data_IF_527783838065
#
_entry.id   IF_527783838065
#
_cell.length_a   1.000
_cell.length_b   1.000
_cell.length_c   1.000
_cell.angle_alpha   90.00
_cell.angle_beta   90.00
_cell.angle_gamma   90.00
#
_symmetry.space_group_name_H-M   'P 1'
#
loop_
_entity.id
_entity.type
_entity.pdbx_description
1 polymer ?
#
# COMPACT_ATOMS: atom_id res chain seq x y z
N UNK A 1 68.99 -93.10 11.30
CA UNK A 1 70.71 -92.26 11.11
C UNK A 1 70.38 -91.57 10.29
N UNK A 2 70.81 -90.29 10.39
CA UNK A 2 71.23 -89.42 9.40
C UNK A 2 70.93 -89.49 7.89
N UNK A 3 70.95 -88.58 7.73
CA UNK A 3 71.18 -87.09 6.92
C UNK A 3 70.02 -86.41 6.46
N UNK A 4 69.66 -85.04 6.45
CA UNK A 4 70.39 -83.12 5.91
C UNK A 4 68.87 -82.97 5.90
N UNK A 5 68.99 -81.66 5.61
CA UNK A 5 68.93 -80.40 6.22
C UNK A 5 68.26 -79.13 5.67
N UNK A 6 67.54 -77.61 5.90
CA UNK A 6 67.70 -76.76 5.65
C UNK A 6 66.36 -76.51 4.38
N UNK A 7 65.78 -75.39 5.40
CA UNK A 7 64.90 -74.02 4.65
C UNK A 7 63.46 -73.92 5.46
N UNK A 8 63.77 -72.70 6.22
CA UNK A 8 63.25 -71.42 6.17
C UNK A 8 62.04 -71.34 6.98
N UNK A 9 62.14 -69.44 7.31
CA UNK A 9 61.06 -69.41 8.01
C UNK A 9 60.11 -68.61 7.47
N UNK A 10 58.64 -68.48 7.03
CA UNK A 10 57.85 -67.82 6.76
C UNK A 10 56.96 -67.10 7.56
N UNK A 11 56.90 -65.53 7.47
CA UNK A 11 56.47 -64.64 7.99
C UNK A 11 54.37 -65.40 7.98
N UNK A 12 54.03 -64.43 9.50
CA UNK A 12 52.87 -64.47 9.95
C UNK A 12 52.48 -63.42 8.47
N UNK A 13 51.56 -63.84 7.91
CA UNK A 13 50.43 -62.87 6.95
C UNK A 13 48.91 -63.48 6.89
N UNK A 14 48.15 -62.25 7.54
CA UNK A 14 47.14 -61.68 6.62
C UNK A 14 46.19 -60.69 7.28
N UNK A 15 46.97 -59.57 7.56
CA UNK A 15 45.74 -58.39 8.21
C UNK A 15 44.31 -58.86 7.47
N UNK A 16 43.21 -59.09 7.70
CA UNK A 16 42.03 -59.28 6.95
C UNK A 16 41.48 -57.72 6.64
N UNK A 17 42.25 -57.30 5.58
CA UNK A 17 41.70 -55.69 5.25
C UNK A 17 39.71 -56.31 5.09
N UNK A 18 38.99 -55.67 5.51
CA UNK A 18 37.76 -55.46 5.41
C UNK A 18 37.68 -54.25 4.27
N UNK A 19 37.50 -54.48 2.95
CA UNK A 19 36.42 -53.56 2.47
C UNK A 19 35.67 -52.46 2.65
N UNK A 20 35.35 -51.53 2.50
CA UNK A 20 34.68 -50.92 2.79
C UNK A 20 33.38 -50.90 1.98
N UNK A 21 32.33 -51.63 1.70
CA UNK A 21 31.24 -51.93 1.08
C UNK A 21 30.66 -49.39 0.69
N UNK A 22 31.25 -49.36 -0.55
CA UNK A 22 30.73 -48.08 -1.34
C UNK A 22 29.32 -48.14 -1.14
N UNK A 23 28.53 -47.83 -0.58
CA UNK A 23 27.63 -47.61 -1.05
C UNK A 23 26.94 -46.25 -2.36
N UNK A 24 26.84 -46.78 -3.05
CA UNK A 24 26.93 -45.91 -4.46
C UNK A 24 24.72 -45.73 -3.89
N UNK A 25 24.64 -44.21 -3.43
CA UNK A 25 23.36 -43.52 -3.72
C UNK A 25 23.27 -43.09 -5.04
N UNK A 26 21.94 -43.69 -5.44
CA UNK A 26 21.89 -43.33 -7.10
C UNK A 26 21.26 -41.98 -6.80
N UNK A 27 21.30 -41.36 -8.29
CA UNK A 27 21.33 -39.82 -8.50
C UNK A 27 20.14 -39.48 -8.49
N UNK A 28 18.93 -40.00 -8.00
CA UNK A 28 17.68 -39.21 -7.36
C UNK A 28 17.75 -38.46 -6.64
N UNK A 29 18.55 -38.19 -5.33
CA UNK A 29 18.80 -37.20 -4.52
C UNK A 29 19.24 -36.28 -4.57
N UNK A 30 20.16 -35.46 -6.11
CA UNK A 30 20.34 -34.40 -6.43
C UNK A 30 19.33 -33.90 -7.10
N UNK A 31 18.29 -34.23 -7.56
CA UNK A 31 17.67 -33.59 -8.69
C UNK A 31 16.46 -33.33 -7.29
N UNK A 32 16.25 -33.73 -7.28
CA UNK A 32 14.72 -33.18 -5.77
C UNK A 32 15.01 -32.43 -4.62
N UNK A 33 16.29 -32.31 -4.55
CA UNK A 33 17.23 -31.20 -4.05
C UNK A 33 16.36 -29.63 -4.47
N UNK A 34 17.25 -29.61 -5.88
CA UNK A 34 17.32 -28.54 -7.11
C UNK A 34 15.91 -28.37 -6.67
N UNK A 35 15.21 -29.06 -7.40
CA UNK A 35 13.66 -28.42 -7.96
C UNK A 35 12.64 -27.96 -6.22
N UNK A 36 13.34 -28.77 -5.05
CA UNK A 36 12.68 -27.64 -3.77
C UNK A 36 13.16 -26.59 -3.53
N UNK A 37 14.23 -26.40 -3.76
CA UNK A 37 14.87 -24.93 -3.68
C UNK A 37 14.53 -23.91 -4.92
N UNK A 38 14.52 -24.36 -6.17
CA UNK A 38 13.92 -23.38 -6.93
C UNK A 38 12.42 -23.01 -6.88
N UNK A 39 11.60 -24.21 -5.95
CA UNK A 39 9.99 -24.02 -5.96
C UNK A 39 10.30 -23.03 -4.55
N UNK A 40 10.99 -23.22 -3.69
CA UNK A 40 11.40 -22.30 -2.31
C UNK A 40 10.95 -20.96 -2.56
N UNK A 41 12.44 -20.90 -3.84
CA UNK A 41 12.92 -19.17 -3.63
C UNK A 41 11.16 -18.75 -4.88
N UNK A 42 10.77 -19.54 -5.72
CA UNK A 42 9.59 -19.05 -6.10
C UNK A 42 8.93 -18.23 -5.26
N UNK A 43 8.51 -19.06 -4.25
CA UNK A 43 7.23 -18.79 -3.16
C UNK A 43 7.29 -17.55 -2.54
N UNK A 44 9.13 -17.40 -2.17
CA UNK A 44 9.66 -15.85 -1.55
C UNK A 44 9.45 -15.05 -1.93
N UNK A 45 9.47 -14.73 -3.36
CA UNK A 45 9.39 -13.42 -4.44
C UNK A 45 7.82 -12.92 -4.78
N UNK A 46 6.85 -13.57 -4.24
CA UNK A 46 5.89 -13.17 -3.94
C UNK A 46 4.88 -12.14 -3.48
N UNK A 47 5.95 -11.85 -2.15
CA UNK A 47 5.95 -11.01 -0.82
C UNK A 47 6.19 -9.58 -1.07
N UNK A 48 6.28 -9.04 -2.15
CA UNK A 48 6.21 -7.66 -1.75
C UNK A 48 5.54 -6.74 -1.00
N UNK A 49 6.58 -6.07 0.62
CA UNK A 49 5.73 -5.59 1.40
C UNK A 49 5.13 -4.14 0.54
N UNK A 50 3.66 -3.91 0.42
CA UNK A 50 3.36 -2.42 -0.09
C UNK A 50 3.91 -1.25 0.82
N UNK A 51 4.65 -0.64 0.38
CA UNK A 51 5.46 0.55 1.24
C UNK A 51 5.01 1.20 1.28
N UNK A 52 3.67 1.86 2.25
CA UNK A 52 3.17 2.84 2.68
C UNK A 52 3.62 4.06 3.27
N UNK A 53 3.87 5.10 1.94
CA UNK A 53 4.68 6.16 2.62
C UNK A 53 4.38 7.19 3.70
N UNK A 54 5.52 7.62 3.89
CA UNK A 54 5.07 8.89 5.01
C UNK A 54 3.68 9.44 5.15
N UNK A 55 3.77 10.05 3.00
CA UNK A 55 2.68 11.12 2.56
C UNK A 55 1.86 10.29 2.83
N UNK A 56 1.59 8.99 2.38
CA UNK A 56 -0.19 8.13 2.65
C UNK A 56 -0.50 8.48 4.33
N UNK A 57 0.15 7.96 4.91
CA UNK A 57 -0.06 7.67 6.33
C UNK A 57 -0.59 9.78 7.37
N UNK A 58 -0.06 10.65 6.48
CA UNK A 58 -0.14 11.84 6.88
C UNK A 58 -1.44 11.93 5.85
N UNK A 59 -1.58 12.00 5.39
CA UNK A 59 -3.09 12.24 4.48
C UNK A 59 -4.07 11.53 4.45
N UNK A 60 -4.18 10.22 5.24
CA UNK A 60 -5.05 9.46 5.61
C UNK A 60 -5.59 10.01 7.08
N UNK A 61 -4.94 10.35 7.53
CA UNK A 61 -4.94 11.09 9.29
C UNK A 61 -5.64 12.56 8.80
N UNK A 62 -5.23 13.37 7.53
CA UNK A 62 -5.77 14.65 7.10
C UNK A 62 -7.24 14.15 6.70
N UNK A 63 -7.27 13.25 5.89
CA UNK A 63 -8.60 12.99 5.41
C UNK A 63 -9.72 12.47 6.66
N UNK A 64 -9.90 11.98 7.64
CA UNK A 64 -9.83 12.03 9.14
C UNK A 64 -10.80 13.14 9.96
N UNK A 65 -9.28 14.17 9.79
CA UNK A 65 -9.51 15.27 10.58
C UNK A 65 -10.66 16.03 9.71
N UNK A 66 -10.30 16.52 8.57
CA UNK A 66 -11.55 16.92 7.86
C UNK A 66 -12.88 16.39 8.17
N UNK A 67 -13.27 15.36 8.04
CA UNK A 67 -14.68 14.99 8.67
C UNK A 67 -15.06 15.12 9.77
N UNK A 68 -13.77 14.94 11.05
CA UNK A 68 -14.17 15.28 11.99
C UNK A 68 -14.24 17.33 12.22
N UNK A 69 -13.99 17.65 11.59
CA UNK A 69 -13.79 19.15 11.77
C UNK A 69 -14.80 19.96 11.02
N UNK A 70 -15.42 19.17 9.99
CA UNK A 70 -16.71 19.56 9.51
C UNK A 70 -17.88 19.57 10.33
N UNK A 71 -18.03 18.57 11.19
CA UNK A 71 -18.49 18.94 12.09
C UNK A 71 -19.36 19.64 12.81
N UNK A 72 -18.39 20.30 13.30
CA UNK A 72 -18.10 21.82 13.73
C UNK A 72 -18.28 23.12 13.08
N UNK A 73 -18.55 22.98 11.67
CA UNK A 73 -18.81 24.15 11.13
C UNK A 73 -19.79 24.23 11.05
N UNK A 74 -20.71 25.45 11.26
CA UNK A 74 -21.65 26.03 10.89
C UNK A 74 -22.04 27.18 9.68
N UNK A 75 -22.96 26.48 8.49
CA UNK A 75 -23.06 27.06 7.23
C UNK A 75 -24.18 28.24 7.46
N UNK A 76 -24.26 29.22 7.36
CA UNK A 76 -24.94 30.66 7.03
C UNK A 76 -26.45 29.96 5.96
N UNK A 77 -27.95 30.16 7.28
CA UNK A 77 -29.05 29.38 6.81
C UNK A 77 -29.09 30.62 5.29
N UNK A 78 -28.04 32.01 4.46
CA UNK A 78 -28.16 32.17 3.38
C UNK A 78 -27.24 31.55 2.18
N UNK A 79 -27.08 30.46 2.98
CA UNK A 79 -26.05 29.73 1.74
C UNK A 79 -26.90 28.98 0.92
N UNK A 80 -26.82 29.35 -0.40
CA UNK A 80 -27.73 28.16 -1.35
C UNK A 80 -27.61 26.60 -0.99
N UNK A 81 -26.35 25.92 -0.61
CA UNK A 81 -25.80 24.71 0.11
C UNK A 81 -26.97 24.41 1.12
N UNK A 82 -27.04 25.24 1.76
CA UNK A 82 -27.63 24.87 3.22
C UNK A 82 -29.39 25.16 2.82
N UNK A 83 -29.90 25.98 2.10
CA UNK A 83 -31.12 26.07 1.65
C UNK A 83 -31.68 25.29 1.25
N UNK A 84 -30.84 24.28 0.29
CA UNK A 84 -31.58 23.16 -0.63
C UNK A 84 -31.61 21.92 0.39
N UNK A 85 -32.90 21.93 1.17
CA UNK A 85 -33.96 20.64 1.30
C UNK A 85 -32.46 20.14 2.45
N UNK A 86 -32.26 21.02 3.40
CA UNK A 86 -31.52 20.40 4.29
C UNK A 86 -31.78 18.94 5.24
N UNK A 87 -31.38 17.87 4.48
CA UNK A 87 -31.12 16.60 4.79
C UNK A 87 -31.39 15.89 3.22
N UNK A 88 -31.32 16.25 2.56
CA UNK A 88 -31.79 15.51 0.75
C UNK A 88 -30.56 16.06 0.41
N UNK A 89 -29.87 17.08 0.45
CA UNK A 89 -28.67 17.64 -0.76
C UNK A 89 -27.51 16.69 -0.06
N UNK A 90 -26.48 16.12 -0.72
CA UNK A 90 -25.36 15.55 -0.05
C UNK A 90 -23.94 17.03 0.04
N UNK A 91 -23.67 16.54 0.90
CA UNK A 91 -22.53 17.55 1.47
C UNK A 91 -21.15 17.41 0.32
N UNK A 92 -21.09 18.50 -0.04
CA UNK A 92 -20.29 18.20 -1.45
C UNK A 92 -18.47 18.95 -0.98
N UNK A 93 -17.79 18.33 -0.93
CA UNK A 93 -16.10 18.11 -0.91
C UNK A 93 -15.54 17.98 -2.42
N UNK A 94 -14.82 19.17 -2.30
CA UNK A 94 -14.41 19.40 -3.79
C UNK A 94 -12.82 19.24 -3.72
N UNK A 95 -12.22 17.78 -4.43
CA UNK A 95 -9.94 18.05 -4.08
C UNK A 95 -9.80 18.90 -5.35
N UNK A 96 -9.07 19.96 -5.31
CA UNK A 96 -8.31 20.19 -6.70
C UNK A 96 -6.76 19.81 -6.62
N UNK A 97 -6.46 19.77 -8.01
CA UNK A 97 -5.72 19.43 -8.53
C UNK A 97 -5.14 17.72 -7.74
N UNK A 98 -4.28 17.01 -7.61
CA UNK A 98 -3.25 15.79 -7.68
C UNK A 98 -4.67 15.45 -6.32
N UNK A 99 -5.17 14.40 -6.43
CA UNK A 99 -5.84 13.73 -5.07
C UNK A 99 -4.70 13.10 -3.60
N UNK A 100 -4.15 13.88 -3.05
CA UNK A 100 -3.45 13.11 -2.33
C UNK A 100 -3.71 11.99 -0.88
N UNK A 101 -4.90 11.57 -0.78
CA UNK A 101 -5.78 10.86 0.14
C UNK A 101 -5.84 9.51 0.07
N UNK A 102 -4.91 8.70 -1.43
CA UNK A 102 -5.51 7.88 -1.63
C UNK A 102 -6.79 7.29 -1.85
N UNK A 103 -7.16 5.94 -1.30
CA UNK A 103 -8.77 5.64 -1.18
C UNK A 103 -9.69 6.38 0.31
N UNK A 104 -8.71 7.18 0.72
CA UNK A 104 -9.35 7.59 2.06
C UNK A 104 -10.29 7.87 2.32
N UNK A 105 -10.16 9.28 1.40
CA UNK A 105 -11.32 9.92 1.50
C UNK A 105 -12.54 9.62 0.94
N UNK A 106 -12.04 8.68 -0.02
CA UNK A 106 -13.48 7.46 -0.79
C UNK A 106 -13.89 7.15 0.41
N UNK A 107 -13.32 6.28 0.87
CA UNK A 107 -14.24 5.24 2.11
C UNK A 107 -14.52 5.81 3.42
N UNK A 108 -14.27 7.33 3.49
CA UNK A 108 -14.98 7.87 4.84
C UNK A 108 -16.23 8.33 3.61
N UNK A 109 -16.05 8.84 2.39
CA UNK A 109 -17.54 9.67 2.08
C UNK A 109 -18.09 8.39 1.69
N UNK A 110 -18.03 7.00 1.22
CA UNK A 110 -18.60 5.89 1.18
C UNK A 110 -19.25 5.22 2.51
N UNK A 111 -18.77 5.67 3.79
CA UNK A 111 -19.11 4.83 4.85
C UNK A 111 -19.27 5.79 5.70
N UNK A 112 -19.54 6.74 5.99
CA UNK A 112 -19.88 8.25 6.57
C UNK A 112 -20.77 9.28 6.18
N UNK A 113 -21.66 9.80 7.07
CA UNK A 113 -22.22 11.11 6.57
C UNK A 113 -22.06 12.38 7.72
N UNK A 114 -22.87 13.47 6.93
CA UNK A 114 -22.22 14.93 7.62
C UNK A 114 -24.03 15.36 8.37
N UNK A 115 -24.23 15.65 9.13
CA UNK A 115 -25.72 15.62 9.74
C UNK A 115 -26.56 15.08 8.77
N UNK A 116 -26.38 13.72 8.40
CA UNK A 116 -26.83 13.05 7.70
C UNK A 116 -27.26 12.92 6.49
N UNK A 117 -26.36 14.11 5.43
CA UNK A 117 -26.46 14.26 4.50
C UNK A 117 -25.24 12.96 4.04
N UNK A 118 -25.16 12.50 2.59
CA UNK A 118 -24.34 11.74 2.12
C UNK A 118 -23.30 12.60 1.54
N UNK A 119 -22.03 12.25 1.35
CA UNK A 119 -20.60 12.82 1.47
C UNK A 119 -20.24 13.04 -0.13
N UNK A 120 -20.71 13.58 -1.45
CA UNK A 120 -20.09 13.69 -2.73
C UNK A 120 -18.68 14.18 -2.57
N UNK A 121 -17.80 12.98 -3.39
CA UNK A 121 -16.84 14.23 -3.94
C UNK A 121 -16.35 14.36 -5.29
N UNK A 122 -16.29 15.51 -5.50
CA UNK A 122 -15.55 15.85 -6.74
C UNK A 122 -14.10 16.55 -6.80
N UNK A 123 -13.21 15.79 -7.84
CA UNK A 123 -12.30 15.69 -8.64
C UNK A 123 -12.35 16.57 -9.75
N UNK A 124 -10.87 18.06 -9.56
CA UNK A 124 -11.01 18.78 -10.45
C UNK A 124 -9.49 19.23 -10.50
N UNK A 125 -9.46 19.56 -11.70
CA UNK A 125 -7.64 19.72 -11.72
C UNK A 125 -7.80 21.39 -11.93
N UNK A 126 -8.51 21.97 -12.52
CA UNK A 126 -8.56 23.78 -12.63
C UNK A 126 -9.43 24.44 -11.50
N UNK A 127 -9.12 25.73 -10.93
CA UNK A 127 -9.75 26.73 -10.32
C UNK A 127 -10.97 27.29 -10.95
N UNK A 128 -10.92 27.06 -12.22
CA UNK A 128 -12.16 27.74 -12.77
C UNK A 128 -13.34 26.50 -13.10
N UNK A 129 -13.08 25.04 -12.79
CA UNK A 129 -14.17 24.69 -12.59
C UNK A 129 -14.48 23.49 -11.47
N UNK A 130 -14.46 24.67 -10.31
CA UNK A 130 -14.70 24.24 -8.74
C UNK A 130 -16.00 24.43 -9.29
N UNK A 131 -17.26 23.25 -9.09
CA UNK A 131 -18.71 22.93 -8.75
C UNK A 131 -18.96 24.16 -7.57
N UNK A 132 -20.32 24.12 -7.18
CA UNK A 132 -21.11 24.26 -6.13
C UNK A 132 -20.68 23.52 -4.70
N UNK A 133 -19.82 23.91 -3.93
CA UNK A 133 -19.00 22.98 -2.69
C UNK A 133 -19.27 23.27 -1.72
N UNK A 134 -19.12 22.47 -0.71
CA UNK A 134 -19.00 23.47 1.01
C UNK A 134 -17.74 23.85 1.34
N UNK A 135 -16.98 22.79 0.53
CA UNK A 135 -15.68 22.85 1.15
C UNK A 135 -14.62 22.34 0.35
N UNK A 136 -13.46 22.85 -0.16
CA UNK A 136 -12.61 22.79 -1.45
C UNK A 136 -11.21 22.34 -0.48
N UNK A 137 -10.73 21.23 -0.84
CA UNK A 137 -9.17 21.01 -0.13
C UNK A 137 -8.41 21.27 -1.41
N UNK A 138 -7.33 22.20 -0.94
CA UNK A 138 -6.12 22.38 -2.07
C UNK A 138 -4.88 21.86 -1.19
N UNK A 139 -4.11 20.67 -2.41
CA UNK A 139 -3.07 20.57 -1.65
C UNK A 139 -2.25 21.24 -1.00
N UNK A 140 -1.07 21.27 0.13
CA UNK A 140 -0.11 21.48 0.18
C UNK A 140 0.91 21.82 -0.82
N UNK A 141 1.30 21.16 -1.60
CA UNK A 141 2.05 20.65 -3.07
C UNK A 141 2.00 22.09 -3.97
N UNK A 142 0.84 22.96 -4.10
CA UNK A 142 0.34 23.68 -4.96
C UNK A 142 0.83 24.83 -4.72
N UNK A 143 1.11 25.56 -6.13
CA UNK A 143 1.75 27.04 -6.20
C UNK A 143 1.08 27.62 -5.45
N UNK A 144 1.63 28.95 -4.79
CA UNK A 144 1.17 30.21 -4.30
C UNK A 144 0.01 30.98 -5.42
N UNK A 145 0.65 30.97 -6.46
CA UNK A 145 -0.20 31.51 -7.25
C UNK A 145 -1.77 31.00 -8.12
N UNK A 146 -1.62 29.93 -7.65
CA UNK A 146 -2.49 28.75 -8.01
C UNK A 146 -3.55 29.03 -6.23
N UNK A 147 -3.13 29.06 -5.26
CA UNK A 147 -3.91 28.80 -4.35
C UNK A 147 -4.82 30.79 -4.56
N UNK A 148 -3.85 31.60 -4.65
CA UNK A 148 -4.49 33.07 -5.02
C UNK A 148 -5.65 32.98 -6.03
N UNK A 149 -5.40 32.14 -7.31
CA UNK A 149 -6.89 31.70 -8.15
C UNK A 149 -7.66 30.84 -7.13
N UNK A 150 -7.69 30.49 -6.75
CA UNK A 150 -8.63 29.57 -6.05
C UNK A 150 -9.83 30.93 -4.99
N UNK A 151 -8.92 31.49 -4.34
CA UNK A 151 -9.71 32.34 -3.76
C UNK A 151 -9.94 33.45 -4.36
N UNK A 152 -9.54 33.61 -5.62
CA UNK A 152 -10.28 34.78 -6.90
C UNK A 152 -11.82 34.26 -7.14
N UNK A 153 -11.72 32.61 -7.45
CA UNK A 153 -12.77 32.07 -8.18
C UNK A 153 -14.06 31.82 -6.96
N UNK A 154 -13.47 31.09 -5.71
CA UNK A 154 -14.44 31.10 -4.73
C UNK A 154 -14.96 32.43 -4.27
N UNK A 155 -14.15 33.64 -4.30
CA UNK A 155 -15.17 35.15 -4.22
C UNK A 155 -16.14 35.41 -5.42
N UNK A 156 -15.59 35.12 -6.68
CA UNK A 156 -16.36 35.77 -7.77
C UNK A 156 -17.74 34.87 -7.80
N UNK A 157 -17.72 33.71 -7.59
CA UNK A 157 -19.05 32.42 -7.59
C UNK A 157 -20.23 33.20 -6.03
N UNK A 158 -19.21 33.56 -5.32
CA UNK A 158 -20.03 33.91 -4.20
C UNK A 158 -20.73 35.61 -4.45
N UNK A 159 -20.00 36.26 -5.03
CA UNK A 159 -20.63 37.74 -5.45
C UNK A 159 -21.74 37.75 -6.34
N UNK A 160 -21.50 36.51 -7.37
CA UNK A 160 -22.57 36.58 -8.27
C UNK A 160 -23.63 36.19 -7.71
N UNK A 161 -23.95 35.66 -6.45
CA UNK A 161 -25.31 35.03 -6.23
C UNK A 161 -25.52 35.49 -4.58
N UNK A 162 -25.16 36.90 -5.04
CA UNK A 162 -26.26 38.31 -4.09
C UNK A 162 -26.89 38.77 -5.16
#
# INVERSE_FOLDING_TARGET
MNERPWIQPDRHTSRRAGVGRLVLLPPFGATVSVAVCMLGMALAATALPAQVTYIDREYQIKAAYLYHLIKYVRWPETSRLASQNAGKSPFVITVLGQNPFGGSLKHIAATRRIRGRPIRLEFVQNPDAIPDCHIVFVPATTSEKFRQSVLRETRSADSRRR
#
